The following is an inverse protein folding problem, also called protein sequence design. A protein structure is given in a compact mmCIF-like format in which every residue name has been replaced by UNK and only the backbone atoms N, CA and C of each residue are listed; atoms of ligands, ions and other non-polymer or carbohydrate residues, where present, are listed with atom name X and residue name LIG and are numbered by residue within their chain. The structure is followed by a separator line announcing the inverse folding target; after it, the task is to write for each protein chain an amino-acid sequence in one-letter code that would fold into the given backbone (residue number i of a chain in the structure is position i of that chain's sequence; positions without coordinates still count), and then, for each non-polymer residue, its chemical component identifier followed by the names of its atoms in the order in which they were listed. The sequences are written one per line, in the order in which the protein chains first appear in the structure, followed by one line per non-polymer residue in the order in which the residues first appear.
data_IF_501891296339
#
_entry.id   IF_501891296339
#
_cell.length_a   1.000
_cell.length_b   1.000
_cell.length_c   1.000
_cell.angle_alpha   90.00
_cell.angle_beta   90.00
_cell.angle_gamma   90.00
#
_symmetry.space_group_name_H-M   'P 1'
#
loop_
_entity.id
_entity.type
_entity.pdbx_description
1 polymer ?
#
# COMPACT_ATOMS: atom_id res chain seq x y z
N UNK A 1 6.16 9.25 -16.98
CA UNK A 1 7.35 8.02 -17.27
C UNK A 1 6.50 7.27 -18.57
N UNK A 2 4.94 7.01 -18.60
CA UNK A 2 3.88 6.26 -20.03
C UNK A 2 4.66 6.89 -20.95
N UNK A 3 3.95 8.48 -21.45
CA UNK A 3 4.93 9.12 -22.38
C UNK A 3 5.96 8.37 -23.03
N UNK A 4 7.16 8.90 -22.27
CA UNK A 4 8.43 8.61 -22.41
C UNK A 4 8.71 7.41 -22.55
N UNK A 5 8.29 6.18 -22.45
CA UNK A 5 8.09 4.82 -23.32
C UNK A 5 7.17 4.67 -24.11
N UNK A 6 6.52 5.32 -25.10
CA UNK A 6 5.60 4.85 -25.83
C UNK A 6 4.07 4.23 -24.92
N UNK A 7 4.37 4.24 -23.35
CA UNK A 7 3.13 3.26 -22.64
C UNK A 7 1.76 3.51 -22.54
N UNK A 8 0.79 3.25 -22.28
CA UNK A 8 0.25 2.94 -21.66
C UNK A 8 -0.94 3.63 -20.34
N UNK A 9 -1.97 4.65 -20.17
CA UNK A 9 -2.60 4.34 -19.42
C UNK A 9 -3.61 3.32 -19.11
N UNK A 10 -3.56 2.71 -17.57
CA UNK A 10 -4.60 1.64 -17.80
C UNK A 10 -5.52 2.13 -15.96
N UNK A 11 -6.85 1.36 -15.49
CA UNK A 11 -7.58 1.50 -14.57
C UNK A 11 -7.99 0.19 -14.00
N UNK A 12 -7.75 0.29 -13.00
CA UNK A 12 -8.50 -0.59 -12.23
C UNK A 12 -9.18 -0.63 -10.90
N UNK A 13 -10.80 -1.21 -10.88
CA UNK A 13 -11.13 -1.19 -9.72
C UNK A 13 -10.85 -1.99 -8.47
N UNK A 14 -9.98 -1.27 -7.82
CA UNK A 14 -9.24 -1.67 -6.19
C UNK A 14 -10.09 -0.86 -4.95
N UNK A 15 -9.55 -1.59 -4.12
CA UNK A 15 -10.30 -1.54 -2.64
C UNK A 15 -9.31 -0.05 -2.11
N UNK A 16 -10.27 1.00 -1.75
CA UNK A 16 -9.22 2.39 -1.65
C UNK A 16 -9.15 2.21 -0.08
N UNK A 17 -8.92 3.58 0.54
CA UNK A 17 -8.32 3.37 1.52
C UNK A 17 -9.24 3.03 3.00
N UNK A 18 -10.45 3.44 2.78
CA UNK A 18 -11.27 3.41 3.53
C UNK A 18 -12.20 1.94 3.30
N UNK A 19 -11.66 1.26 2.73
CA UNK A 19 -12.13 -0.15 2.06
C UNK A 19 -13.05 -0.09 0.68
N UNK A 20 -13.78 0.80 0.44
CA UNK A 20 -14.80 1.40 -0.51
C UNK A 20 -13.73 1.33 -2.00
N UNK A 21 -14.36 0.60 -3.31
CA UNK A 21 -14.07 0.52 -4.35
C UNK A 21 -13.12 1.70 -5.30
N UNK A 22 -12.12 1.58 -5.89
CA UNK A 22 -12.01 3.21 -5.85
C UNK A 22 -11.43 2.51 -7.65
N UNK A 23 -12.02 3.42 -8.91
CA UNK A 23 -10.66 3.55 -9.64
C UNK A 23 -9.43 4.02 -10.11
N UNK A 24 -8.76 3.45 -9.90
CA UNK A 24 -7.20 3.66 -9.61
C UNK A 24 -6.71 3.83 -11.10
N UNK A 25 -6.26 4.31 -11.50
CA UNK A 25 -5.20 4.75 -12.51
C UNK A 25 -3.47 4.12 -12.35
N UNK A 26 -2.77 3.45 -13.41
CA UNK A 26 -1.33 2.94 -13.38
C UNK A 26 -1.18 3.06 -14.48
N UNK A 27 0.24 2.82 -14.97
CA UNK A 27 1.37 3.12 -16.37
C UNK A 27 1.84 1.40 -16.49
N UNK A 28 1.68 1.31 -17.88
CA UNK A 28 2.80 0.33 -18.58
C UNK A 28 3.47 0.74 -19.34
N UNK A 29 4.74 0.32 -19.74
CA UNK A 29 5.78 1.02 -21.01
C UNK A 29 5.31 -0.04 -21.79
N UNK A 30 5.75 0.86 -23.19
CA UNK A 30 5.17 0.44 -24.65
C UNK A 30 5.73 -1.04 -24.88
N UNK A 31 7.10 -1.71 -23.98
CA UNK A 31 7.63 -3.25 -24.51
C UNK A 31 5.99 -4.32 -23.25
N UNK A 32 5.38 -3.02 -22.64
CA UNK A 32 5.02 -4.18 -21.60
C UNK A 32 5.85 -4.82 -20.43
N UNK A 33 6.96 -4.58 -20.40
CA UNK A 33 7.58 -5.30 -19.36
C UNK A 33 7.59 -4.01 -18.01
N UNK A 34 7.44 -3.14 -18.06
CA UNK A 34 7.34 -2.08 -16.84
C UNK A 34 6.18 -1.59 -16.41
N UNK A 35 6.27 -1.78 -15.34
CA UNK A 35 4.44 -0.88 -14.88
C UNK A 35 5.24 0.16 -14.05
N UNK A 36 4.40 1.23 -14.06
CA UNK A 36 4.57 2.39 -13.14
C UNK A 36 3.04 2.07 -11.72
N UNK A 37 3.62 2.43 -11.01
CA UNK A 37 2.00 2.81 -9.98
C UNK A 37 2.57 4.07 -9.17
N UNK A 38 1.56 4.49 -8.76
CA UNK A 38 1.46 5.69 -7.47
C UNK A 38 0.47 5.07 -6.60
N UNK A 39 0.95 4.92 -5.70
CA UNK A 39 0.33 3.88 -4.33
C UNK A 39 -0.86 5.17 -4.19
N UNK A 40 -0.84 6.25 -4.22
CA UNK A 40 -1.75 7.41 -3.81
C UNK A 40 -2.98 6.96 -4.55
N UNK A 41 -3.13 6.38 -6.26
CA UNK A 41 -4.25 6.09 -6.86
C UNK A 41 -5.18 5.51 -6.23
N UNK A 42 -4.28 4.52 -5.05
CA UNK A 42 -5.56 3.57 -4.42
C UNK A 42 -5.56 3.33 -3.14
N UNK A 43 -4.38 4.27 -2.62
CA UNK A 43 -4.68 4.20 -1.57
C UNK A 43 -3.87 5.69 -0.55
N UNK A 44 -4.03 6.57 -1.29
CA UNK A 44 -3.57 8.10 -1.17
C UNK A 44 -4.91 8.91 -0.49
N UNK A 45 -4.31 10.29 0.56
CA UNK A 45 -4.68 11.22 1.33
C UNK A 45 -5.91 11.69 0.75
N UNK A 46 -6.01 11.93 -1.18
CA UNK A 46 -6.70 12.54 -1.30
C UNK A 46 -8.25 11.93 -2.25
N UNK A 47 -8.33 10.54 -1.42
CA UNK A 47 -9.21 9.76 -1.36
C UNK A 47 -10.16 9.92 0.01
N UNK A 48 -9.41 10.50 0.85
CA UNK A 48 -10.25 10.23 1.96
C UNK A 48 -10.51 11.76 2.50
N UNK A 49 -11.45 12.09 2.44
CA UNK A 49 -12.48 13.34 2.70
C UNK A 49 -11.51 13.77 4.39
N UNK A 50 -11.37 14.97 4.82
CA UNK A 50 -10.67 15.32 6.10
C UNK A 50 -11.19 14.99 7.26
N UNK A 51 -12.48 14.92 7.51
CA UNK A 51 -13.01 14.59 8.59
C UNK A 51 -12.90 12.71 8.35
N UNK A 52 -12.98 12.14 7.54
CA UNK A 52 -12.46 10.85 7.68
C UNK A 52 -11.24 10.10 7.40
N UNK A 53 -10.61 11.31 7.78
CA UNK A 53 -9.20 10.41 8.05
C UNK A 53 -8.78 9.84 9.03
N UNK A 54 -8.81 8.82 8.80
CA UNK A 54 -8.45 7.68 10.31
C UNK A 54 -7.29 7.01 10.14
N UNK A 55 -6.08 6.95 10.44
CA UNK A 55 -5.10 6.21 9.78
C UNK A 55 -4.88 4.98 10.70
N UNK A 56 -5.70 4.62 11.90
CA UNK A 56 -6.51 3.17 12.00
C UNK A 56 -7.16 2.45 11.75
N UNK A 57 -7.62 2.53 10.45
CA UNK A 57 -8.72 2.30 9.71
C UNK A 57 -7.55 1.88 8.32
N UNK A 58 -7.65 2.85 7.65
CA UNK A 58 -7.15 3.08 6.40
C UNK A 58 -5.78 1.93 5.95
N UNK A 59 -6.46 1.68 5.06
CA UNK A 59 -5.61 0.16 3.79
C UNK A 59 -5.21 0.50 3.13
N UNK A 60 -3.74 -0.11 2.88
CA UNK A 60 -3.11 -0.13 1.90
C UNK A 60 -3.17 -1.49 0.77
N UNK A 61 -4.20 -1.96 0.69
CA UNK A 61 -4.74 -3.38 0.30
C UNK A 61 -5.22 -2.80 -1.40
N UNK A 62 -5.55 -1.87 -1.58
CA UNK A 62 -5.51 -1.59 -3.37
C UNK A 62 -4.28 -1.32 -3.82
N UNK A 63 -3.05 -1.05 -3.11
CA UNK A 63 -1.81 -0.99 -3.90
C UNK A 63 -1.23 -2.19 -3.93
N UNK A 64 -1.94 -3.14 -3.41
CA UNK A 64 -1.30 -4.69 -3.98
C UNK A 64 -1.85 -5.34 -4.51
N UNK A 65 -3.40 -4.73 -4.76
CA UNK A 65 -3.91 -5.10 -5.90
C UNK A 65 -3.72 -4.14 -7.02
N UNK A 66 -2.93 -3.29 -7.64
CA UNK A 66 -2.25 -2.41 -8.49
C UNK A 66 -1.13 -3.69 -8.97
N UNK A 67 -0.51 -4.13 -7.98
CA UNK A 67 0.64 -4.56 -8.15
C UNK A 67 0.46 -6.35 -8.58
N UNK A 68 -0.35 -6.34 -8.17
CA UNK A 68 -1.02 -8.13 -8.91
C UNK A 68 -1.84 -7.56 -10.30
N UNK A 69 -2.29 -6.32 -10.51
CA UNK A 69 -2.49 -5.99 -12.17
C UNK A 69 -1.49 -6.33 -13.19
N UNK A 70 -0.73 -5.47 -12.35
CA UNK A 70 0.97 -5.05 -12.87
C UNK A 70 0.96 -6.56 -13.43
N UNK A 71 1.47 -7.20 -12.62
CA UNK A 71 1.90 -8.44 -12.89
C UNK A 71 1.04 -9.73 -13.66
N UNK A 72 -0.05 -9.15 -13.75
CA UNK A 72 -0.97 -10.01 -14.91
C UNK A 72 -1.06 -9.80 -16.04
N UNK A 73 -0.68 -8.36 -16.06
CA UNK A 73 -0.15 -7.46 -17.80
C UNK A 73 1.13 -8.12 -18.04
N UNK A 74 1.74 -8.88 -17.13
CA UNK A 74 3.50 -9.47 -17.71
C UNK A 74 4.56 -8.37 -17.45
N UNK A 75 4.08 -7.38 -16.61
CA UNK A 75 4.90 -6.31 -15.87
C UNK A 75 6.36 -7.67 -15.19
N UNK A 76 7.85 -7.10 -15.82
CA UNK A 76 8.58 -7.98 -14.93
C UNK A 76 9.61 -6.86 -14.22
N UNK A 77 9.12 -5.45 -14.43
CA UNK A 77 9.57 -4.74 -13.69
C UNK A 77 8.24 -3.57 -12.79
N UNK A 78 8.60 -3.18 -12.03
CA UNK A 78 7.66 -2.45 -11.22
C UNK A 78 8.26 -0.93 -10.79
N UNK A 79 7.80 0.08 -11.20
CA UNK A 79 8.42 1.29 -10.23
C UNK A 79 7.10 1.85 -9.81
N UNK A 80 7.10 2.12 -7.97
CA UNK A 80 6.25 2.34 -7.08
C UNK A 80 6.46 3.87 -6.62
N UNK A 81 5.90 4.96 -6.44
CA UNK A 81 5.88 6.19 -5.63
C UNK A 81 4.79 5.86 -4.97
N UNK A 82 5.71 5.78 -3.74
CA UNK A 82 4.69 5.70 -2.17
C UNK A 82 4.23 6.54 -1.70
N UNK A 83 4.58 8.35 -2.00
CA UNK A 83 3.95 9.01 -1.62
C UNK A 83 2.55 9.55 -1.06
N UNK A 84 2.42 10.83 -0.49
CA UNK A 84 0.50 11.02 -0.35
C UNK A 84 -0.14 9.77 0.26
N UNK A 85 0.42 9.41 0.95
CA UNK A 85 -0.57 8.27 1.46
C UNK A 85 -1.27 8.23 2.57
N UNK A 86 -2.83 7.90 2.37
CA UNK A 86 -3.62 7.70 3.74
C UNK A 86 -3.40 6.47 4.73
N UNK A 87 -2.65 6.12 4.36
CA UNK A 87 -2.20 4.69 5.27
C UNK A 87 -1.22 4.96 6.26
N UNK A 88 -1.08 4.10 7.58
CA UNK A 88 -0.28 3.99 8.61
C UNK A 88 -0.92 2.43 9.04
N UNK A 89 -0.58 1.41 7.99
CA UNK A 89 -0.97 -0.02 8.43
C UNK A 89 0.43 -1.04 7.94
N UNK A 90 1.33 0.20 7.71
CA UNK A 90 2.85 -0.35 7.40
C UNK A 90 2.85 -1.60 6.56
N UNK A 91 2.34 -1.47 5.53
CA UNK A 91 1.70 -2.24 4.60
C UNK A 91 0.73 -3.23 4.78
N UNK A 92 0.54 -3.76 5.51
CA UNK A 92 -0.52 -4.85 5.97
C UNK A 92 -1.54 -4.94 5.03
N UNK A 93 -2.57 -4.44 4.60
CA UNK A 93 -3.40 -4.48 3.72
C UNK A 93 -3.04 -4.89 2.18
N UNK A 94 -1.47 -4.15 1.57
CA UNK A 94 -1.24 -4.71 0.45
C UNK A 94 -0.21 -5.90 0.40
N UNK A 95 0.73 -6.70 1.68
CA UNK A 95 0.76 -7.94 1.55
C UNK A 95 -0.12 -8.99 1.73
N UNK A 96 -1.35 -8.36 2.49
CA UNK A 96 -2.88 -9.63 2.31
C UNK A 96 -3.01 -9.53 0.95
N UNK A 97 -3.01 -8.80 0.03
CA UNK A 97 -3.64 -8.41 -1.26
C UNK A 97 -2.96 -9.59 -2.13
N UNK A 98 -1.25 -9.29 -1.76
CA UNK A 98 -0.46 -10.38 -2.39
C UNK A 98 -0.41 -11.55 -2.21
N UNK A 99 -1.15 -12.14 -1.66
CA UNK A 99 -1.31 -13.64 -0.43
C UNK A 99 -0.46 -13.69 0.67
N UNK A 100 0.54 -12.97 1.30
CA UNK A 100 0.44 -13.34 2.85
C UNK A 100 -0.99 -13.58 3.84
N UNK A 101 -0.72 -13.65 4.75
CA UNK A 101 -1.46 -14.09 6.24
C UNK A 101 -0.80 -13.52 7.08
N UNK A 102 -1.84 -12.41 7.55
CA UNK A 102 -1.58 -11.25 8.90
C UNK A 102 -2.15 -12.11 10.01
N UNK A 103 -1.87 -12.78 10.67
CA UNK A 103 -2.94 -13.38 11.66
C UNK A 103 -2.97 -13.17 13.45
N UNK A 104 -4.12 -13.17 13.70
CA UNK A 104 -4.27 -12.73 15.26
C UNK A 104 -3.77 -14.03 16.05
N UNK A 105 -3.65 -14.33 17.44
CA UNK A 105 -2.96 -15.57 18.08
C UNK A 105 -4.23 -16.33 18.62
N UNK A 106 -5.38 -16.29 17.85
CA UNK A 106 -6.34 -17.50 17.92
C UNK A 106 -6.05 -18.11 16.42
N UNK A 107 -5.56 -17.37 15.76
CA UNK A 107 -5.07 -18.04 13.77
C UNK A 107 -6.37 -17.02 13.12
N UNK A 108 -6.75 -16.39 13.53
CA UNK A 108 -7.87 -15.45 12.57
C UNK A 108 -7.21 -14.37 11.65
N UNK A 109 -6.71 -14.06 10.38
CA UNK A 109 -6.50 -12.92 9.96
C UNK A 109 -6.98 -11.82 10.04
N UNK A 110 -5.76 -10.98 11.00
CA UNK A 110 -6.18 -9.30 10.96
C UNK A 110 -6.95 -8.09 10.17
N UNK A 111 -7.88 -7.27 10.59
CA UNK A 111 -8.76 -6.51 10.01
C UNK A 111 -7.86 -5.65 8.94
N UNK A 112 -8.50 -4.56 8.26
CA UNK A 112 -7.89 -3.39 7.68
C UNK A 112 -7.06 -2.38 9.24
N UNK A 113 -6.11 -1.61 8.53
CA UNK A 113 -5.63 -0.11 8.59
C UNK A 113 -4.83 -0.85 10.11
N UNK A 114 -4.07 0.65 10.50
CA UNK A 114 -2.61 0.14 11.58
C UNK A 114 -3.27 -0.20 13.15
N UNK A 115 -4.79 -0.25 13.22
CA UNK A 115 -5.23 -0.59 14.30
C UNK A 115 -5.12 -2.07 14.55
N UNK A 116 -5.19 -2.63 13.64
CA UNK A 116 -5.71 -4.45 13.31
C UNK A 116 -3.64 -4.83 13.72
N UNK A 117 -2.36 -4.19 13.67
CA UNK A 117 -1.83 -4.48 13.60
C UNK A 117 -1.11 -4.68 15.43
N UNK A 118 -2.17 -4.08 16.06
CA UNK A 118 -2.07 -4.48 17.38
C UNK A 118 -2.67 -6.15 18.02
N UNK A 119 -2.88 -6.54 17.04
CA UNK A 119 -3.53 -8.73 17.85
C UNK A 119 -2.49 -9.11 16.75
N UNK A 120 -1.76 -8.77 15.28
CA UNK A 120 -0.60 -9.12 14.80
C UNK A 120 0.07 -10.33 15.64
N UNK A 121 -0.02 -11.53 15.56
CA UNK A 121 0.64 -12.61 16.32
C UNK A 121 1.95 -13.13 15.53
N UNK A 122 1.11 -13.48 14.10
CA UNK A 122 2.09 -14.54 13.16
C UNK A 122 2.16 -14.01 11.79
N UNK A 123 2.98 -14.39 10.90
CA UNK A 123 2.60 -13.68 9.44
C UNK A 123 3.27 -15.50 9.03
N UNK A 124 2.30 -15.59 7.71
CA UNK A 124 2.83 -16.35 6.88
C UNK A 124 2.94 -16.04 5.56
N UNK A 125 3.81 -15.78 4.60
CA UNK A 125 4.14 -15.99 3.32
C UNK A 125 4.28 -16.37 2.61
N UNK A 126 4.06 -17.99 2.64
CA UNK A 126 3.68 -18.92 1.95
C UNK A 126 2.96 -18.86 0.40
N UNK A 127 2.01 -18.37 1.12
CA UNK A 127 0.55 -18.18 -0.17
C UNK A 127 1.01 -16.42 -1.02
N UNK A 128 3.05 -15.72 -0.97
CA UNK A 128 2.98 -14.89 -1.73
C UNK A 128 2.58 -15.07 -2.80
N UNK A 129 2.15 -14.05 -4.16
CA UNK A 129 2.55 -14.29 -5.31
C UNK A 129 3.57 -14.73 -5.99
N UNK A 130 4.09 -15.68 -6.61
CA UNK A 130 5.63 -16.82 -6.76
C UNK A 130 6.29 -15.26 -7.95
N UNK A 131 5.13 -14.87 -8.63
CA UNK A 131 5.32 -14.08 -9.81
C UNK A 131 6.83 -12.22 -8.88
N UNK A 132 5.95 -12.37 -7.20
CA UNK A 132 7.13 -10.88 -7.22
C UNK A 132 8.73 -11.60 -6.43
N UNK A 133 8.67 -12.89 -6.99
CA UNK A 133 10.10 -13.18 -6.87
C UNK A 133 11.02 -12.88 -8.29
N UNK A 134 10.53 -13.08 -9.17
CA UNK A 134 11.30 -12.89 -10.44
C UNK A 134 11.21 -10.88 -10.64
N UNK A 135 9.92 -10.67 -9.98
CA UNK A 135 9.75 -9.46 -10.82
C UNK A 135 10.53 -8.30 -9.45
N UNK A 136 11.05 -7.40 -10.52
CA UNK A 136 11.85 -5.81 -10.15
C UNK A 136 11.11 -4.94 -9.57
N UNK A 137 11.12 -5.02 -8.40
CA UNK A 137 10.54 -3.96 -7.66
C UNK A 137 11.13 -2.61 -7.15
N UNK A 138 10.98 -1.27 -7.73
CA UNK A 138 11.74 -0.58 -6.86
C UNK A 138 10.72 0.66 -6.95
N UNK A 139 11.17 1.14 -5.51
CA UNK A 139 10.38 1.98 -4.82
C UNK A 139 10.93 3.25 -5.04
N UNK A 140 10.27 4.33 -4.97
CA UNK A 140 10.60 5.85 -5.28
C UNK A 140 10.49 6.44 -3.83
N UNK A 141 11.01 6.36 -2.64
CA UNK A 141 11.47 7.15 -1.44
C UNK A 141 12.58 8.23 -1.77
N UNK A 142 11.78 9.24 -1.09
CA UNK A 142 12.28 10.54 -0.86
C UNK A 142 12.98 10.97 0.37
N UNK A 143 12.75 10.19 1.50
CA UNK A 143 12.95 10.54 2.86
C UNK A 143 13.67 9.30 3.42
N UNK A 144 14.35 9.42 4.72
CA UNK A 144 15.12 8.37 5.54
C UNK A 144 14.40 7.97 6.68
N UNK A 145 13.22 8.54 7.14
CA UNK A 145 12.68 8.17 8.20
C UNK A 145 12.34 6.80 8.55
N UNK A 146 12.75 6.20 9.65
CA UNK A 146 12.23 4.62 10.22
C UNK A 146 10.54 4.80 10.25
N UNK A 147 11.09 3.04 10.50
CA UNK A 147 9.73 2.50 10.43
C UNK A 147 9.01 2.72 11.98
N UNK A 148 9.82 3.06 12.94
CA UNK A 148 9.31 3.46 14.29
C UNK A 148 10.12 4.12 14.60
N UNK A 149 9.90 4.93 16.53
CA UNK A 149 10.35 5.63 17.06
C UNK A 149 10.49 7.23 16.40
N UNK A 150 11.19 7.98 17.17
CA UNK A 150 10.92 9.45 17.38
C UNK A 150 11.11 10.23 16.11
N UNK A 151 11.27 9.59 14.97
CA UNK A 151 11.38 10.29 13.78
C UNK A 151 10.73 9.12 12.49
N UNK A 152 10.10 8.29 13.13
CA UNK A 152 9.13 7.03 12.25
C UNK A 152 8.24 7.54 12.12
N UNK A 153 7.42 6.51 11.12
CA UNK A 153 6.53 6.67 10.23
C UNK A 153 5.16 7.58 10.85
N UNK A 154 4.75 6.49 12.10
CA UNK A 154 3.64 7.11 12.51
C UNK A 154 4.16 8.38 13.12
N UNK A 155 4.96 8.90 13.97
CA UNK A 155 5.24 10.34 14.55
C UNK A 155 5.37 11.35 13.28
N UNK A 156 6.30 11.19 12.16
CA UNK A 156 6.26 12.53 11.10
C UNK A 156 5.49 12.69 10.44
N UNK A 157 4.74 11.06 10.37
CA UNK A 157 3.43 11.36 8.77
C UNK A 157 2.59 11.03 9.36
N UNK A 158 2.45 10.80 10.68
CA UNK A 158 0.69 10.17 10.95
C UNK A 158 -0.47 11.25 11.39
N UNK A 159 0.58 12.68 11.76
CA UNK A 159 -0.36 13.97 11.87
C UNK A 159 -1.16 14.29 10.80
N UNK A 160 -0.75 14.42 9.75
CA UNK A 160 -1.26 14.94 8.26
C UNK A 160 -2.52 13.79 7.66
N UNK A 161 -2.16 12.27 8.59
CA UNK A 161 -3.18 11.67 7.89
C UNK A 161 -4.34 11.35 9.12
N UNK A 162 -4.10 12.38 10.19
CA UNK A 162 -5.69 12.62 11.03
C UNK A 162 -4.86 11.62 12.74
N UNK A 163 -4.13 11.51 12.29
CA UNK A 163 -3.44 10.78 13.81
C UNK A 163 -3.34 11.84 14.85
N UNK A 164 -4.07 11.96 16.07
CA UNK A 164 -3.38 12.67 17.74
C UNK A 164 -2.71 11.75 18.37
N UNK A 165 -2.03 12.75 19.03
CA UNK A 165 -1.03 11.80 19.58
C UNK A 165 -0.84 10.58 20.34
N UNK A 166 -2.32 10.49 20.84
CA UNK A 166 -2.56 9.55 21.56
C UNK A 166 -2.67 8.27 20.38
N UNK A 167 -2.97 8.24 18.74
CA UNK A 167 -2.86 7.19 17.97
C UNK A 167 -1.18 6.79 17.54
N UNK A 168 -0.65 8.02 17.66
CA UNK A 168 0.83 8.02 17.47
C UNK A 168 1.81 6.99 18.48
N UNK A 169 1.41 7.49 19.58
CA UNK A 169 1.92 6.61 21.02
C UNK A 169 1.88 5.20 20.53
N UNK A 170 0.52 4.86 20.03
CA UNK A 170 -0.03 3.23 20.06
C UNK A 170 0.58 2.63 18.69
N UNK A 171 0.88 3.50 17.67
CA UNK A 171 1.27 3.08 17.09
C UNK A 171 3.14 3.38 16.47
N UNK A 172 4.05 3.61 17.50
CA UNK A 172 5.26 3.99 17.50
C UNK A 172 6.21 2.56 18.51
#
# INVERSE_FOLDING_TARGET
MIAATQGAERHAWVTGPLGEKVNASWGISGDGKTAFIEMAAASGLELVPAEKRDPLVTTSRGTGELILQALESGATNIIIGIGGSATNDGGAGMVQALGAKLCDANGNEIGFGGGSLNTLNDIDISGLDPRLKDCVIRVACDVTNPLVGDSGASRIFGPQKGASEAMIVRAG
#
